data_IF_857473512652
#
_entry.id   IF_857473512652
#
_cell.length_a   1.000
_cell.length_b   1.000
_cell.length_c   1.000
_cell.angle_alpha   90.00
_cell.angle_beta   90.00
_cell.angle_gamma   90.00
#
_symmetry.space_group_name_H-M   'P 1'
#
loop_
_entity.id
_entity.type
_entity.pdbx_description
1 polymer ?
#
# COMPACT_ATOMS: atom_id res chain seq x y z
N UNK A 1 -17.58 -3.17 5.01
CA UNK A 1 -16.22 -3.03 4.09
C UNK A 1 -16.07 -1.37 3.88
N UNK A 2 -14.88 -1.22 3.81
CA UNK A 2 -14.23 0.20 4.04
C UNK A 2 -14.43 0.78 2.39
N UNK A 3 -14.98 1.28 2.45
CA UNK A 3 -15.59 2.52 1.06
C UNK A 3 -14.40 3.23 0.48
N UNK A 4 -13.07 3.20 0.08
CA UNK A 4 -12.51 4.10 -0.19
C UNK A 4 -12.28 3.98 -1.87
N UNK A 5 -12.38 5.48 -2.58
CA UNK A 5 -11.99 5.47 -3.84
C UNK A 5 -10.88 5.02 -4.52
N UNK A 6 -11.10 4.38 -5.55
CA UNK A 6 -10.10 3.56 -6.36
C UNK A 6 -8.44 4.74 -6.39
N UNK A 7 -9.33 6.04 -6.69
CA UNK A 7 -7.66 7.54 -6.83
C UNK A 7 -7.24 7.41 -5.25
N UNK A 8 -7.81 6.76 -4.16
CA UNK A 8 -6.88 7.09 -3.08
C UNK A 8 -6.07 6.42 -2.81
N UNK A 9 -6.24 4.95 -3.60
CA UNK A 9 -5.34 4.01 -2.87
C UNK A 9 -4.19 3.99 -4.23
N UNK A 10 -5.00 4.33 -5.58
CA UNK A 10 -3.48 4.76 -6.67
C UNK A 10 -2.35 5.82 -6.10
N UNK A 11 -2.86 6.87 -5.47
CA UNK A 11 -2.34 7.84 -5.04
C UNK A 11 -1.38 7.03 -3.83
N UNK A 12 -1.93 6.29 -2.56
CA UNK A 12 -1.27 5.41 -2.38
C UNK A 12 0.28 5.16 -2.37
N UNK A 13 -0.29 3.70 -3.58
CA UNK A 13 0.91 3.02 -4.62
C UNK A 13 1.32 3.91 -4.75
N UNK A 14 1.39 4.57 -5.46
CA UNK A 14 2.67 5.95 -6.35
C UNK A 14 3.24 6.38 -4.95
N UNK A 15 2.74 6.55 -4.07
CA UNK A 15 3.36 7.07 -2.70
C UNK A 15 4.38 6.24 -2.14
N UNK A 16 3.83 4.77 -2.25
CA UNK A 16 4.68 3.82 -1.37
C UNK A 16 6.17 3.43 -2.37
N UNK A 17 5.84 3.39 -3.99
CA UNK A 17 6.97 2.96 -4.49
C UNK A 17 8.01 4.23 -4.93
N UNK A 18 7.44 5.57 -4.52
CA UNK A 18 8.70 6.71 -4.39
C UNK A 18 9.67 6.33 -2.73
N UNK A 19 8.94 5.99 -1.97
CA UNK A 19 9.13 5.90 -0.28
C UNK A 19 9.91 4.37 -0.66
N UNK A 20 10.25 3.43 -1.67
CA UNK A 20 11.01 2.26 -1.89
C UNK A 20 11.85 2.68 -2.85
N UNK A 21 11.91 4.10 -3.62
CA UNK A 21 12.88 4.15 -4.64
C UNK A 21 12.77 3.63 -5.89
N UNK A 22 11.05 2.92 -6.51
CA UNK A 22 10.83 1.95 -7.27
C UNK A 22 10.33 3.35 -8.49
N UNK A 23 10.64 2.99 -9.50
CA UNK A 23 10.19 3.96 -10.87
C UNK A 23 9.20 2.84 -11.19
N UNK A 24 9.36 1.41 -11.45
CA UNK A 24 8.44 0.26 -11.72
C UNK A 24 8.61 -0.82 -11.16
N UNK A 25 7.16 -0.99 -10.70
CA UNK A 25 6.92 -2.23 -9.66
C UNK A 25 6.64 -3.78 -10.49
N UNK A 26 7.87 -4.20 -10.38
CA UNK A 26 7.59 -5.93 -10.66
C UNK A 26 7.50 -7.06 -9.74
N UNK A 27 6.85 -8.27 -10.13
CA UNK A 27 6.29 -9.30 -9.17
C UNK A 27 7.68 -9.69 -7.68
N UNK A 28 8.73 -9.59 -8.24
CA UNK A 28 10.00 -10.00 -7.67
C UNK A 28 10.16 -8.79 -6.41
N UNK A 29 9.63 -7.55 -6.38
CA UNK A 29 9.41 -6.64 -5.71
C UNK A 29 8.68 -6.47 -4.45
N UNK A 30 7.52 -7.29 -4.90
CA UNK A 30 6.40 -7.93 -3.89
C UNK A 30 6.62 -8.61 -2.57
N UNK A 31 8.13 -9.11 -2.59
CA UNK A 31 8.64 -10.21 -1.71
C UNK A 31 9.27 -9.04 -0.83
N UNK A 32 10.21 -7.88 -1.64
CA UNK A 32 10.98 -6.91 -0.92
C UNK A 32 10.30 -5.92 -0.06
N UNK A 33 9.22 -5.29 -0.79
CA UNK A 33 7.60 -4.23 -0.09
C UNK A 33 7.28 -5.13 1.20
N UNK A 34 6.60 -6.58 0.68
CA UNK A 34 6.24 -7.31 1.90
C UNK A 34 7.48 -7.40 3.55
N UNK A 35 8.55 -7.26 3.58
CA UNK A 35 9.65 -7.09 4.30
C UNK A 35 9.78 -5.89 4.61
N UNK A 36 10.11 -4.84 3.58
CA UNK A 36 9.90 -3.45 4.27
C UNK A 36 9.04 -2.64 4.95
N UNK A 37 7.77 -3.15 4.51
CA UNK A 37 6.52 -2.88 5.65
C UNK A 37 6.42 -3.45 6.60
N UNK A 38 6.95 -4.68 6.52
CA UNK A 38 7.07 -5.45 7.84
C UNK A 38 7.77 -4.85 8.49
N UNK A 39 9.19 -4.47 8.42
CA UNK A 39 10.57 -3.69 8.97
C UNK A 39 9.95 -2.98 9.56
N UNK A 40 9.49 -1.88 9.14
CA UNK A 40 8.86 -0.11 9.38
C UNK A 40 7.85 -0.32 10.36
N UNK A 41 6.88 -1.04 10.16
CA UNK A 41 5.74 -0.72 10.52
C UNK A 41 5.10 -2.14 11.62
N UNK A 42 5.90 -3.17 11.46
CA UNK A 42 5.62 -4.40 12.44
C UNK A 42 4.28 -4.77 11.64
N UNK A 43 3.78 -4.15 10.70
CA UNK A 43 2.15 -5.08 10.40
C UNK A 43 3.23 -6.20 9.21
N UNK A 44 2.42 -6.75 9.52
CA UNK A 44 2.45 -8.12 8.71
C UNK A 44 1.89 -8.22 7.10
N UNK A 45 1.90 -8.17 5.97
CA UNK A 45 1.36 -7.47 4.70
C UNK A 45 2.05 -8.78 3.91
N UNK A 46 1.54 -9.88 3.33
CA UNK A 46 2.27 -10.74 2.39
C UNK A 46 2.36 -10.43 1.08
N UNK A 47 3.42 -11.23 0.53
CA UNK A 47 3.75 -11.05 -0.90
C UNK A 47 2.30 -11.05 -1.80
N UNK A 48 1.79 -12.09 -1.51
CA UNK A 48 0.78 -12.22 -2.46
C UNK A 48 -0.41 -11.30 -2.32
N UNK A 49 -0.77 -10.61 -1.16
CA UNK A 49 -1.52 -9.28 -0.75
C UNK A 49 -0.99 -7.96 -1.68
N UNK A 50 0.66 -8.04 -1.44
CA UNK A 50 1.35 -6.96 -2.41
C UNK A 50 0.67 -6.96 -4.10
N UNK A 51 1.53 -8.49 -4.08
CA UNK A 51 0.91 -8.58 -5.75
C UNK A 51 -0.50 -8.39 -6.22
N UNK A 52 -1.93 -8.61 -5.59
CA UNK A 52 -3.09 -8.17 -5.45
C UNK A 52 -3.46 -6.57 -5.68
N UNK A 53 -2.89 -5.80 -4.98
CA UNK A 53 -2.91 -4.19 -4.90
C UNK A 53 -2.20 -3.80 -6.50
N UNK A 54 -1.30 -4.67 -6.17
CA UNK A 54 -0.63 -3.65 -7.46
C UNK A 54 -0.93 -4.86 -9.14
N UNK A 55 -2.15 -5.44 -9.47
CA UNK A 55 -2.92 -6.01 -10.11
C UNK A 55 -1.77 -7.26 -10.52
N UNK A 56 -0.71 -8.01 -9.78
CA UNK A 56 -0.10 -9.02 -10.59
C UNK A 56 -0.90 -10.39 -10.18
N UNK A 57 -2.02 -9.96 -9.53
CA UNK A 57 -2.80 -11.41 -8.79
C UNK A 57 -3.91 -11.28 -8.64
N UNK A 58 -5.30 -12.17 -9.22
CA UNK A 58 -6.09 -11.73 -9.34
C UNK A 58 -6.86 -11.50 -8.17
N UNK A 59 -7.65 -10.81 -7.94
CA UNK A 59 -8.54 -10.63 -6.49
C UNK A 59 -9.85 -10.43 -7.20
N UNK A 60 -11.06 -10.61 -6.42
CA UNK A 60 -12.26 -9.71 -6.66
C UNK A 60 -12.51 -9.10 -4.98
N UNK A 61 -11.35 -8.52 -4.53
CA UNK A 61 -12.01 -8.30 -3.42
C UNK A 61 -10.58 -6.58 -3.63
N UNK A 62 -11.02 -5.35 -2.69
CA UNK A 62 -10.48 -4.66 -2.94
C UNK A 62 -9.41 -5.14 -1.28
N UNK A 63 -8.43 -4.26 -1.60
CA UNK A 63 -7.21 -4.02 -0.15
C UNK A 63 -8.03 -3.94 0.84
N UNK A 64 -7.79 -4.77 2.46
CA UNK A 64 -8.41 -4.47 3.54
C UNK A 64 -7.75 -3.38 3.80
N UNK A 65 -8.56 -2.43 4.97
CA UNK A 65 -8.24 -1.49 5.32
C UNK A 65 -6.85 -1.66 6.56
N UNK A 66 -6.48 -2.98 6.93
CA UNK A 66 -5.41 -3.72 7.56
C UNK A 66 -4.21 -3.08 6.43
N UNK A 67 -4.68 -3.43 5.04
CA UNK A 67 -3.57 -3.57 4.27
C UNK A 67 -3.03 -2.07 3.71
N UNK A 68 -3.72 -0.89 3.61
CA UNK A 68 -3.72 0.14 3.04
C UNK A 68 -3.45 0.68 4.37
N UNK A 69 -3.71 0.74 5.57
CA UNK A 69 -3.00 1.01 6.67
C UNK A 69 -1.44 0.99 6.90
N UNK A 70 -1.12 -0.29 6.43
CA UNK A 70 0.34 -0.79 6.71
C UNK A 70 0.97 0.20 5.81
N UNK A 71 0.65 -0.05 4.72
CA UNK A 71 1.15 0.72 3.30
C UNK A 71 1.25 2.50 3.85
N UNK A 72 0.09 2.69 4.51
CA UNK A 72 0.29 4.16 4.71
C UNK A 72 1.10 4.64 5.81
N UNK A 73 1.49 3.79 6.75
CA UNK A 73 2.22 3.90 7.77
C UNK A 73 3.85 3.76 7.41
N UNK A 74 3.66 2.67 6.58
CA UNK A 74 5.10 2.32 5.51
C UNK A 74 6.07 3.79 5.22
N UNK A 75 4.83 4.42 4.12
CA UNK A 75 5.22 5.97 4.35
C UNK A 75 4.93 7.02 5.11
N UNK A 76 4.98 7.06 6.12
CA UNK A 76 5.24 7.73 7.62
C UNK A 76 3.72 8.24 7.98
N UNK A 77 2.93 7.84 7.82
CA UNK A 77 1.73 8.55 8.25
C UNK A 77 1.06 7.76 9.35
N UNK A 78 0.32 8.07 10.09
CA UNK A 78 -0.36 7.58 11.31
C UNK A 78 -1.20 6.00 11.18
N UNK A 79 -1.61 6.43 9.66
CA UNK A 79 -2.45 5.14 9.26
C UNK A 79 -3.34 5.59 8.18
N UNK A 80 -4.14 5.17 7.20
CA UNK A 80 -5.01 5.09 6.22
C UNK A 80 -5.69 6.30 6.06
N UNK A 81 -6.40 6.76 7.35
CA UNK A 81 -7.31 8.12 7.39
C UNK A 81 -6.32 9.19 7.35
N UNK A 82 -5.11 9.27 7.75
CA UNK A 82 -4.27 10.35 7.64
C UNK A 82 -3.82 10.45 6.90
N UNK A 83 -3.64 9.47 6.06
CA UNK A 83 -3.37 9.48 4.43
C UNK A 83 -4.11 9.98 3.49
N UNK A 84 -5.25 9.67 4.01
CA UNK A 84 -6.44 10.69 3.20
C UNK A 84 -6.74 12.10 3.45
N UNK A 85 -6.74 12.54 4.55
CA UNK A 85 -6.64 13.73 5.10
C UNK A 85 -5.31 14.55 4.66
N UNK A 86 -4.42 14.23 4.84
CA UNK A 86 -3.05 15.12 4.11
C UNK A 86 -3.31 14.91 2.11
N UNK A 87 -3.85 13.95 1.68
CA UNK A 87 -4.32 13.81 0.16
C UNK A 87 -5.39 14.78 -0.23
N UNK A 88 -6.13 14.84 0.14
CA UNK A 88 -7.92 15.60 0.21
C UNK A 88 -7.79 16.85 0.10
N UNK A 89 -6.57 17.03 0.57
CA UNK A 89 -6.47 18.84 1.16
C UNK A 89 -5.31 19.38 -0.23
N UNK A 90 -5.01 18.80 -0.92
CA UNK A 90 -4.82 19.15 -2.72
C UNK A 90 -5.23 19.37 -3.62
#
# INVERSE_FOLDING_TARGET
>A
MARYETSQLEKLKAELLNHCGIREIMPSDCKRLSADIYAKTHLQVSETTIKRVYGFACTEFMPSTFTITAMARYCGYHGWNNFIEHNSRA
#
